data_IF_886097419383
#
_entry.id   IF_886097419383
#
_cell.length_a   1.000
_cell.length_b   1.000
_cell.length_c   1.000
_cell.angle_alpha   90.00
_cell.angle_beta   90.00
_cell.angle_gamma   90.00
#
_symmetry.space_group_name_H-M   'P 1'
#
loop_
_entity.id
_entity.type
_entity.pdbx_description
1 polymer ?
#
# COMPACT_ATOMS: atom_id res chain seq x y z
N UNK A 1 17.02 6.93 10.85
CA UNK A 1 16.77 6.60 12.06
C UNK A 1 15.98 7.70 12.99
N UNK A 2 16.50 8.98 12.53
CA UNK A 2 15.37 10.23 13.17
C UNK A 2 14.02 10.14 13.24
N UNK A 3 14.06 10.07 11.41
CA UNK A 3 12.47 9.97 10.65
C UNK A 3 11.66 8.80 11.10
N UNK A 4 12.29 7.56 11.37
CA UNK A 4 11.69 7.00 12.09
C UNK A 4 11.12 6.88 13.02
N UNK A 5 11.64 7.20 13.93
CA UNK A 5 11.41 7.83 15.72
C UNK A 5 10.40 8.81 15.59
N UNK A 6 10.96 9.87 14.83
CA UNK A 6 8.99 11.02 14.28
C UNK A 6 8.29 10.21 13.89
N UNK A 7 7.88 9.13 12.98
CA UNK A 7 7.18 8.19 12.55
C UNK A 7 6.69 7.28 13.72
N UNK A 8 7.36 7.03 14.18
CA UNK A 8 6.60 5.92 15.59
C UNK A 8 5.99 6.85 16.85
N UNK A 9 6.66 8.26 16.98
CA UNK A 9 6.03 8.74 17.72
C UNK A 9 4.75 9.53 17.51
N UNK A 10 5.14 9.87 16.20
CA UNK A 10 2.96 10.26 15.08
C UNK A 10 1.98 9.44 15.22
N UNK A 11 2.55 8.15 14.86
CA UNK A 11 1.65 6.66 15.22
C UNK A 11 1.36 7.11 16.50
N UNK A 12 2.41 6.73 17.10
CA UNK A 12 2.09 6.76 18.77
C UNK A 12 0.69 7.45 19.31
N UNK A 13 0.98 8.85 19.24
CA UNK A 13 0.41 10.19 19.14
C UNK A 13 -1.52 9.32 18.57
N UNK A 14 -1.10 8.83 17.64
CA UNK A 14 -2.38 8.67 16.74
C UNK A 14 -2.76 8.05 17.91
N UNK A 15 -2.59 6.50 18.14
CA UNK A 15 -3.30 5.64 19.44
C UNK A 15 -3.75 6.72 20.43
N UNK A 16 -2.43 7.53 21.48
CA UNK A 16 -2.99 7.56 22.84
C UNK A 16 -4.01 9.07 22.62
N UNK A 17 -3.83 9.84 21.35
CA UNK A 17 -4.73 10.95 21.63
C UNK A 17 -4.97 11.53 20.26
N UNK A 18 -6.09 10.65 20.20
CA UNK A 18 -6.80 10.28 18.33
C UNK A 18 -7.05 12.27 18.20
N UNK A 19 -8.09 12.47 18.92
CA UNK A 19 -8.35 13.57 18.95
C UNK A 19 -7.20 15.08 18.22
N UNK A 20 -6.07 14.97 18.79
CA UNK A 20 -5.34 16.10 18.55
C UNK A 20 -4.35 15.62 17.01
N UNK A 21 -4.55 14.49 16.74
CA UNK A 21 -3.41 13.77 15.85
C UNK A 21 -3.44 14.33 14.38
N UNK A 22 -4.98 15.32 13.98
CA UNK A 22 -4.70 16.08 13.13
C UNK A 22 -3.52 16.94 12.64
N UNK A 23 -3.37 17.82 13.55
CA UNK A 23 -2.22 18.71 13.42
C UNK A 23 -0.93 18.33 13.45
N UNK A 24 -0.56 17.52 14.45
CA UNK A 24 0.48 16.60 14.39
C UNK A 24 0.90 15.57 13.32
N UNK A 25 0.09 14.91 12.53
CA UNK A 25 0.00 14.35 11.41
C UNK A 25 0.30 14.91 10.19
N UNK A 26 -0.46 16.22 10.14
CA UNK A 26 -0.10 17.44 9.20
C UNK A 26 1.51 17.73 9.17
N UNK A 27 2.22 17.80 10.34
CA UNK A 27 3.38 18.61 10.64
C UNK A 27 4.26 17.45 10.53
N UNK A 28 4.02 16.28 10.65
CA UNK A 28 5.05 15.16 10.19
C UNK A 28 4.89 14.84 8.59
N UNK A 29 3.91 15.06 8.04
CA UNK A 29 3.58 14.91 6.47
C UNK A 29 4.71 15.91 5.93
N UNK A 30 4.34 17.31 6.51
CA UNK A 30 5.37 18.17 6.21
C UNK A 30 6.86 18.46 6.22
N UNK A 31 7.22 17.72 7.60
CA UNK A 31 8.78 17.29 8.30
C UNK A 31 9.42 16.09 7.16
N UNK A 32 8.30 15.30 6.57
CA UNK A 32 8.32 13.75 6.11
C UNK A 32 8.87 14.69 4.28
N UNK A 33 8.19 15.49 3.91
CA UNK A 33 8.51 16.03 2.49
C UNK A 33 9.92 16.70 2.00
N UNK A 34 9.66 17.44 3.37
CA UNK A 34 11.16 18.30 3.02
C UNK A 34 12.26 17.42 3.15
N UNK A 35 12.22 17.04 4.31
CA UNK A 35 13.47 15.25 4.78
C UNK A 35 14.09 14.30 3.71
N UNK A 36 12.42 14.16 3.03
CA UNK A 36 12.88 12.89 1.60
C UNK A 36 13.37 13.79 0.84
N UNK A 37 13.09 15.29 0.63
CA UNK A 37 13.68 15.75 -0.71
C UNK A 37 15.10 16.16 -0.37
N UNK A 38 15.53 16.30 1.02
CA UNK A 38 17.27 16.12 1.13
C UNK A 38 18.15 14.99 0.66
N UNK A 39 16.88 13.98 1.79
CA UNK A 39 17.88 12.76 1.78
C UNK A 39 17.70 11.77 0.46
N UNK A 40 16.68 11.75 -0.29
CA UNK A 40 17.01 10.94 -1.87
C UNK A 40 16.80 12.14 -3.05
N UNK A 41 16.94 13.53 -3.24
CA UNK A 41 16.81 14.18 -3.76
C UNK A 41 15.90 14.39 -4.59
N UNK A 42 14.56 13.36 -4.32
CA UNK A 42 13.45 13.31 -5.62
C UNK A 42 12.26 13.07 -4.69
N UNK A 43 11.16 14.18 -5.08
CA UNK A 43 9.84 14.13 -4.38
C UNK A 43 9.08 12.48 -4.42
N UNK A 44 9.40 11.91 -5.48
CA UNK A 44 8.22 11.33 -5.93
C UNK A 44 8.73 10.12 -4.75
N UNK A 45 9.57 9.14 -4.35
CA UNK A 45 10.00 8.73 -3.05
C UNK A 45 8.83 8.90 -1.74
N UNK A 46 8.80 10.52 -1.38
CA UNK A 46 7.44 10.78 -0.90
C UNK A 46 6.01 10.11 -0.67
N UNK A 47 5.88 10.10 -2.32
CA UNK A 47 4.55 9.15 -2.19
C UNK A 47 4.13 7.79 -0.98
N UNK A 48 5.05 7.10 -1.57
CA UNK A 48 4.90 5.87 -0.70
C UNK A 48 4.82 5.90 0.52
N UNK A 49 5.93 6.84 1.26
CA UNK A 49 6.17 6.72 2.60
C UNK A 49 4.86 7.86 3.43
N UNK A 50 4.56 8.52 2.60
CA UNK A 50 3.13 9.49 2.97
C UNK A 50 1.77 8.41 2.92
N UNK A 51 1.95 7.44 2.17
CA UNK A 51 0.39 6.80 2.06
C UNK A 51 0.84 5.66 3.17
N UNK A 52 1.74 5.19 3.39
CA UNK A 52 2.42 4.12 4.55
C UNK A 52 2.27 4.72 5.91
N UNK A 53 2.27 6.23 6.01
CA UNK A 53 1.78 6.97 7.31
C UNK A 53 0.28 7.30 6.94
N UNK A 54 -0.45 7.26 6.40
CA UNK A 54 -2.02 7.81 6.09
C UNK A 54 -2.48 6.20 6.57
N UNK A 55 -2.19 5.49 5.46
CA UNK A 55 -2.77 3.97 5.82
C UNK A 55 -2.67 3.60 7.58
N UNK A 56 -1.49 3.71 7.98
CA UNK A 56 -1.07 3.25 9.28
C UNK A 56 -1.90 3.51 10.16
N UNK A 57 -1.88 4.93 10.08
CA UNK A 57 -3.02 5.74 10.69
C UNK A 57 -4.99 5.30 10.95
N UNK A 58 -4.96 5.03 9.24
CA UNK A 58 -6.40 5.11 9.60
C UNK A 58 -6.46 3.12 9.87
N UNK A 59 -5.47 2.61 9.93
CA UNK A 59 -5.79 1.20 10.58
C UNK A 59 -5.71 1.09 11.91
N UNK A 60 -5.16 2.38 12.24
CA UNK A 60 -5.01 1.56 14.06
C UNK A 60 -6.28 1.39 14.55
N UNK A 61 -7.69 2.82 14.23
CA UNK A 61 -8.36 2.51 15.00
C UNK A 61 -9.46 1.08 15.04
N UNK A 62 -9.17 0.38 13.86
CA UNK A 62 -9.81 -0.71 13.34
C UNK A 62 -8.97 -2.19 13.99
N UNK A 63 -7.74 -1.97 15.35
CA UNK A 63 -7.29 -3.05 15.29
C UNK A 63 -7.84 -2.96 17.31
N UNK A 64 -8.69 -3.91 17.42
CA UNK A 64 -9.93 -4.14 18.64
C UNK A 64 -8.54 -4.27 20.26
N UNK A 65 -7.48 -5.17 19.87
CA UNK A 65 -6.39 -5.36 21.09
C UNK A 65 -5.20 -4.19 21.28
N UNK A 66 -4.96 -3.79 22.46
CA UNK A 66 -4.31 -2.78 22.42
C UNK A 66 -2.56 -3.63 22.22
N UNK A 67 -2.64 -5.05 22.21
CA UNK A 67 -1.24 -5.72 22.07
C UNK A 67 -1.10 -5.54 20.81
N UNK A 68 -2.13 -6.14 20.27
CA UNK A 68 -1.66 -6.47 18.87
C UNK A 68 -1.55 -4.64 18.09
N UNK A 69 -2.06 -3.84 18.04
CA UNK A 69 -1.84 -2.25 17.66
C UNK A 69 -0.67 -1.76 18.21
N UNK A 70 0.19 -2.17 19.04
CA UNK A 70 1.41 -2.40 19.67
C UNK A 70 2.22 -2.93 18.92
N UNK A 71 1.77 -3.90 18.48
CA UNK A 71 2.74 -5.05 17.54
C UNK A 71 2.50 -4.72 15.98
N UNK A 72 1.29 -4.05 15.69
CA UNK A 72 1.23 -3.30 14.36
C UNK A 72 2.51 -1.94 14.28
N UNK A 73 2.50 -1.08 15.51
CA UNK A 73 3.28 0.23 15.60
C UNK A 73 4.08 0.01 15.19
N UNK A 74 5.37 -1.02 15.84
CA UNK A 74 6.70 -1.76 15.83
C UNK A 74 7.08 -2.03 14.08
N UNK A 75 6.20 -3.04 13.39
CA UNK A 75 5.75 -3.57 12.73
C UNK A 75 6.17 -2.34 11.59
N UNK A 76 4.80 -1.61 11.37
CA UNK A 76 4.45 -0.52 10.29
C UNK A 76 5.63 0.26 10.66
N UNK A 77 6.41 1.03 11.82
CA UNK A 77 8.26 1.76 12.29
C UNK A 77 9.28 1.05 11.14
N UNK A 78 8.98 -0.58 11.09
CA UNK A 78 10.12 -1.11 10.81
C UNK A 78 10.39 -0.99 9.34
N UNK A 79 9.19 -1.29 8.71
CA UNK A 79 9.16 -0.76 7.13
C UNK A 79 9.25 0.27 6.68
N UNK A 80 8.81 1.45 8.13
CA UNK A 80 8.67 2.66 7.14
C UNK A 80 10.95 2.90 7.89
N UNK A 81 11.19 2.58 8.14
CA UNK A 81 12.91 2.59 8.43
C UNK A 81 12.93 2.29 6.73
N UNK A 82 12.88 0.90 6.97
CA UNK A 82 13.36 0.47 5.05
C UNK A 82 13.27 1.40 4.01
N UNK A 83 11.46 2.15 3.97
CA UNK A 83 11.22 2.85 2.70
C UNK A 83 11.96 4.25 2.85
N UNK A 84 12.47 4.69 4.09
CA UNK A 84 13.49 5.80 4.28
C UNK A 84 14.81 5.19 3.51
N UNK A 85 15.63 4.05 3.70
CA UNK A 85 16.53 3.45 3.71
C UNK A 85 16.55 3.74 2.22
N UNK A 86 15.28 3.00 1.97
CA UNK A 86 15.53 2.53 0.58
C UNK A 86 15.83 3.68 -0.58
N UNK A 87 14.76 4.82 0.01
CA UNK A 87 14.84 6.08 -0.77
C UNK A 87 16.24 6.87 -0.12
N UNK A 88 16.66 6.74 0.43
CA UNK A 88 18.30 7.62 0.47
C UNK A 88 19.08 6.56 -0.40
N UNK A 89 19.02 5.10 -0.24
CA UNK A 89 20.32 4.85 -1.35
C UNK A 89 19.82 4.80 -3.03
N UNK A 90 18.30 4.89 -3.08
CA UNK A 90 18.08 5.28 -4.14
C UNK A 90 18.29 6.43 -4.82
N UNK A 91 18.66 7.38 -4.01
CA UNK A 91 19.21 8.95 -3.92
C UNK A 91 20.85 8.74 -4.73
N UNK A 92 21.54 7.99 -4.01
CA UNK A 92 22.88 8.10 -4.56
C UNK A 92 23.10 6.81 -5.80
N UNK A 93 22.55 5.98 -5.92
CA UNK A 93 22.12 4.78 -6.79
C UNK A 93 21.28 4.33 -6.95
N UNK A 94 20.48 4.40 -8.55
CA UNK A 94 19.18 4.39 -8.76
C UNK A 94 18.99 3.02 -9.41
N UNK A 95 20.19 2.01 -9.63
CA UNK A 95 19.60 0.72 -9.91
C UNK A 95 20.21 -0.02 -8.84
N UNK A 96 20.05 0.39 -7.25
CA UNK A 96 20.34 -0.43 -6.21
C UNK A 96 19.18 -1.39 -5.98
N UNK A 97 18.96 -2.64 -6.08
CA UNK A 97 18.14 -3.70 -6.27
C UNK A 97 17.60 -3.99 -5.11
N UNK A 98 18.31 -3.92 -3.84
CA UNK A 98 18.32 -4.25 -2.58
C UNK A 98 17.19 -2.39 -2.51
N UNK A 99 17.72 -1.66 -2.59
CA UNK A 99 16.29 -0.18 -2.00
C UNK A 99 15.47 0.22 -2.94
N UNK A 100 15.43 -0.96 -4.63
CA UNK A 100 14.29 -1.01 -5.00
C UNK A 100 12.74 -1.94 -4.06
N UNK A 101 13.66 -2.96 -4.00
CA UNK A 101 13.08 -4.16 -3.13
C UNK A 101 12.11 -3.66 -1.72
N UNK A 102 13.33 -2.48 -0.72
CA UNK A 102 12.49 -2.05 0.62
C UNK A 102 11.46 -1.25 0.00
N UNK A 103 11.61 0.07 -0.95
CA UNK A 103 10.22 0.56 -1.78
C UNK A 103 9.23 -0.13 -2.19
N UNK A 104 9.77 -1.51 -2.55
CA UNK A 104 8.72 -1.98 -2.95
C UNK A 104 7.59 -2.79 -1.75
N UNK A 105 8.23 -2.85 -1.12
CA UNK A 105 8.06 -3.54 0.20
C UNK A 105 6.91 -2.54 0.84
N UNK A 106 7.34 -1.07 1.53
CA UNK A 106 6.68 -0.46 1.80
C UNK A 106 5.75 -0.01 0.91
N UNK A 107 5.60 0.20 -0.53
CA UNK A 107 4.33 0.26 -1.48
C UNK A 107 3.24 -0.45 -0.82
N UNK A 108 3.60 -2.05 -0.73
CA UNK A 108 2.29 -2.91 -0.64
C UNK A 108 1.91 -2.87 0.36
N UNK A 109 2.94 -2.47 1.74
CA UNK A 109 2.59 -2.14 3.25
C UNK A 109 1.41 -1.27 2.85
N UNK A 110 2.09 0.05 2.72
CA UNK A 110 1.21 1.03 1.75
C UNK A 110 -0.70 0.56 1.84
N UNK A 111 -0.64 -0.08 0.62
CA UNK A 111 -1.69 -0.63 0.32
C UNK A 111 -2.39 -1.57 0.47
N UNK A 112 -1.84 -2.48 1.45
CA UNK A 112 -2.52 -3.01 2.51
C UNK A 112 -3.39 -2.38 3.49
N UNK A 113 -2.59 -1.14 4.04
CA UNK A 113 -3.15 -0.76 5.08
C UNK A 113 -4.27 0.03 4.91
N UNK A 114 -3.87 0.58 3.43
CA UNK A 114 -5.74 2.02 2.73
C UNK A 114 -6.66 0.70 2.19
N UNK A 115 -5.96 -0.98 1.79
CA UNK A 115 -6.89 -1.42 1.53
C UNK A 115 -8.09 -1.96 2.25
N UNK A 116 -7.16 -2.93 3.41
CA UNK A 116 -7.80 -2.90 5.33
C UNK A 116 -8.53 -2.03 5.62
N UNK A 117 -7.86 -0.82 5.79
CA UNK A 117 -8.17 0.57 6.59
C UNK A 117 -10.04 0.52 5.33
N UNK A 118 -9.58 1.00 4.29
CA UNK A 118 -10.98 1.57 3.43
C UNK A 118 -12.36 0.85 3.69
N UNK A 119 -11.70 -0.64 3.40
CA UNK A 119 -12.91 -1.63 3.64
C UNK A 119 -13.83 -1.78 5.05
N UNK A 120 -12.92 -1.40 5.61
CA UNK A 120 -13.38 -1.51 7.43
C UNK A 120 -13.87 -0.36 7.68
N UNK A 121 -13.68 1.26 7.20
CA UNK A 121 -14.09 2.11 7.22
C UNK A 121 -15.73 2.17 6.47
N UNK A 122 -15.45 1.39 5.31
CA UNK A 122 -16.62 0.99 3.79
C UNK A 122 -17.73 0.55 5.01
N UNK A 123 -17.20 -0.72 5.51
CA UNK A 123 -18.18 -1.31 6.74
C UNK A 123 -18.82 -0.51 7.60
N UNK A 124 -18.14 0.55 8.61
CA UNK A 124 -18.62 0.96 9.83
C UNK A 124 -19.65 1.97 9.25
N UNK A 125 -19.50 2.81 8.38
CA UNK A 125 -20.08 4.10 7.84
C UNK A 125 -21.42 3.28 6.98
N UNK A 126 -21.04 2.62 6.49
CA UNK A 126 -22.25 1.58 5.40
C UNK A 126 -22.41 2.27 4.17
N UNK A 127 -21.09 3.02 3.35
CA UNK A 127 -21.06 3.75 2.29
C UNK A 127 -21.57 2.86 1.06
N UNK A 128 -22.19 3.83 0.44
CA UNK A 128 -22.10 3.44 -1.02
C UNK A 128 -20.85 2.61 -1.83
N UNK A 129 -21.48 1.09 -2.65
CA UNK A 129 -19.86 0.66 -3.48
C UNK A 129 -19.09 1.23 -3.94
N UNK A 130 -20.17 2.68 -5.01
CA UNK A 130 -19.07 3.48 -5.51
C UNK A 130 -18.27 4.10 -4.82
N UNK A 131 -18.35 4.89 -3.48
CA UNK A 131 -17.26 5.54 -2.96
C UNK A 131 -16.15 4.73 -2.51
N UNK A 132 -16.08 3.40 -2.39
CA UNK A 132 -14.95 2.55 -2.01
C UNK A 132 -14.14 2.09 -3.17
N UNK A 133 -14.75 1.85 -4.15
CA UNK A 133 -14.39 2.02 -5.65
C UNK A 133 -13.33 3.34 -6.03
N UNK A 134 -14.02 4.21 -5.51
CA UNK A 134 -12.89 5.57 -6.32
C UNK A 134 -12.29 5.90 -4.92
N UNK A 135 -12.07 5.37 -3.74
CA UNK A 135 -11.47 5.54 -2.64
C UNK A 135 -10.00 4.29 -3.21
N UNK A 136 -10.12 3.66 -3.58
CA UNK A 136 -8.97 2.26 -3.92
C UNK A 136 -8.55 2.80 -5.14
N UNK A 137 -9.46 2.94 -6.42
CA UNK A 137 -8.56 3.77 -7.20
C UNK A 137 -7.49 4.81 -7.23
N UNK A 138 -8.36 5.97 -6.19
CA UNK A 138 -7.35 7.16 -6.45
C UNK A 138 -5.97 7.05 -5.44
N UNK A 139 -6.08 6.08 -4.35
CA UNK A 139 -5.11 5.48 -3.62
C UNK A 139 -4.33 4.49 -4.50
N UNK A 140 -4.49 3.85 -5.48
CA UNK A 140 -3.85 2.82 -6.19
C UNK A 140 -2.81 3.73 -7.05
N UNK A 141 -3.85 4.71 -7.51
CA UNK A 141 -2.86 4.94 -8.77
C UNK A 141 -1.54 6.00 -8.53
N UNK A 142 -1.41 6.47 -6.87
CA UNK A 142 -0.39 6.88 -7.06
C UNK A 142 0.95 6.38 -6.40
N UNK A 143 0.35 5.19 -5.74
CA UNK A 143 1.55 4.00 -5.25
C UNK A 143 1.88 3.49 -6.72
N UNK A 144 1.42 3.15 -7.67
CA UNK A 144 1.45 2.30 -8.82
C UNK A 144 2.64 3.25 -9.63
N UNK A 145 1.75 4.43 -9.68
CA UNK A 145 2.89 5.65 -10.74
C UNK A 145 4.45 5.91 -10.14
N UNK A 146 4.31 5.41 -8.86
CA UNK A 146 5.72 5.84 -7.66
C UNK A 146 6.19 4.54 -7.82
N UNK A 147 5.61 3.72 -7.86
CA UNK A 147 6.37 2.31 -8.22
C UNK A 147 7.15 2.03 -9.97
N UNK A 148 6.90 2.26 -10.56
CA UNK A 148 7.38 2.37 -12.03
C UNK A 148 8.10 3.41 -12.16
N UNK A 149 8.32 4.33 -11.13
CA UNK A 149 9.36 5.40 -11.27
C UNK A 149 10.12 4.83 -10.46
N UNK A 150 10.06 4.37 -9.47
CA UNK A 150 10.91 4.12 -8.50
C UNK A 150 11.59 2.45 -9.08
N UNK A 151 11.17 1.32 -9.81
CA UNK A 151 11.71 0.48 -10.77
C UNK A 151 11.88 0.61 -11.85
N UNK A 152 12.50 2.00 -12.25
CA UNK A 152 13.00 2.29 -13.52
C UNK A 152 12.55 1.77 -14.65
N UNK A 153 10.79 1.96 -14.54
CA UNK A 153 10.82 0.73 -16.34
C UNK A 153 11.07 1.58 -17.52
N UNK A 154 11.23 0.95 -18.47
CA UNK A 154 11.26 1.69 -19.53
C UNK A 154 9.99 1.97 -20.84
N UNK A 155 9.42 2.81 -19.63
CA UNK A 155 7.83 3.53 -19.96
C UNK A 155 8.07 4.58 -19.97
N UNK A 156 7.49 5.66 -21.37
CA UNK A 156 6.88 6.68 -21.49
C UNK A 156 6.14 7.35 -20.77
N UNK A 157 6.03 8.66 -19.94
CA UNK A 157 5.21 9.19 -19.29
C UNK A 157 3.91 9.18 -19.73
N UNK A 158 3.02 8.89 -20.54
CA UNK A 158 1.70 8.08 -21.19
C UNK A 158 1.59 6.93 -20.64
N UNK A 159 2.29 6.17 -20.75
CA UNK A 159 2.57 4.52 -20.73
C UNK A 159 2.21 4.57 -19.06
N UNK A 160 3.15 5.02 -18.26
CA UNK A 160 2.93 5.22 -17.45
C UNK A 160 1.93 5.93 -16.43
N UNK A 161 0.73 6.65 -16.76
CA UNK A 161 -0.25 6.67 -16.74
C UNK A 161 -1.14 5.54 -16.72
N UNK A 162 -1.13 5.14 -18.14
CA UNK A 162 -2.09 4.71 -18.55
C UNK A 162 -2.50 2.79 -17.69
N UNK A 163 -1.03 2.29 -17.54
CA UNK A 163 -0.92 1.40 -16.65
C UNK A 163 -1.05 1.57 -15.42
N UNK A 164 -1.36 2.65 -14.69
CA UNK A 164 -1.48 3.24 -13.25
C UNK A 164 -2.82 3.34 -13.16
N UNK A 165 -3.64 3.87 -14.15
CA UNK A 165 -4.96 4.05 -14.25
C UNK A 165 -5.78 2.43 -14.64
N UNK A 166 -4.94 1.63 -15.18
CA UNK A 166 -5.62 0.66 -15.81
C UNK A 166 -5.34 -0.43 -14.32
N UNK A 167 -4.11 -0.63 -13.47
CA UNK A 167 -3.94 -0.78 -12.15
C UNK A 167 -5.36 -0.39 -11.15
N UNK A 168 -5.48 0.73 -11.29
CA UNK A 168 -6.30 1.42 -10.30
C UNK A 168 -7.91 1.45 -10.24
N UNK A 169 -8.08 0.87 -11.93
CA UNK A 169 -9.44 0.68 -12.56
C UNK A 169 -9.50 -1.07 -12.00
N UNK A 170 -8.36 -2.10 -12.21
CA UNK A 170 -8.55 -3.26 -12.12
C UNK A 170 -8.90 -3.20 -10.28
N UNK A 171 -8.47 -2.42 -9.59
CA UNK A 171 -8.65 -2.79 -8.15
C UNK A 171 -10.19 -2.03 -7.67
N UNK A 172 -10.68 -0.89 -7.75
CA UNK A 172 -11.75 -0.55 -8.07
C UNK A 172 -12.85 -1.54 -8.57
N UNK A 173 -12.69 -1.95 -9.50
CA UNK A 173 -13.83 -3.45 -10.18
C UNK A 173 -13.29 -4.51 -8.97
N UNK A 174 -12.14 -5.29 -8.90
CA UNK A 174 -12.36 -6.29 -7.75
C UNK A 174 -12.68 -5.83 -6.85
N UNK A 175 -12.42 -4.49 -5.81
CA UNK A 175 -13.39 -4.12 -4.37
C UNK A 175 -14.70 -4.13 -4.67
N UNK A 176 -15.68 -3.66 -6.06
CA UNK A 176 -16.86 -3.96 -6.10
C UNK A 176 -17.68 -5.24 -6.09
N UNK A 177 -16.56 -6.13 -6.96
CA UNK A 177 -17.34 -7.42 -6.43
C UNK A 177 -17.20 -8.20 -5.74
N UNK A 178 -16.04 -7.57 -4.15
CA UNK A 178 -15.80 -7.93 -3.19
C UNK A 178 -16.51 -7.50 -2.01
N UNK A 179 -16.92 -6.19 -2.34
CA UNK A 179 -18.54 -5.52 -1.43
C UNK A 179 -19.44 -6.60 -1.29
N UNK A 180 -19.78 -7.55 -2.29
CA UNK A 180 -20.87 -8.69 -2.02
C UNK A 180 -20.33 -9.90 -0.89
N UNK A 181 -19.13 -10.02 -0.85
CA UNK A 181 -18.00 -10.68 -0.31
C UNK A 181 -19.20 -10.62 1.57
N UNK A 182 -19.33 -11.85 2.02
CA UNK A 182 -19.12 -11.88 3.91
C UNK A 182 -18.19 -11.66 4.18
N UNK A 183 -16.84 -11.47 4.13
CA UNK A 183 -15.76 -11.11 4.77
C UNK A 183 -15.32 -9.81 5.25
N UNK A 184 -14.73 -10.06 6.28
CA UNK A 184 -14.17 -8.93 7.17
C UNK A 184 -13.10 -8.28 6.12
N UNK A 185 -12.72 -6.72 6.41
CA UNK A 185 -11.57 -6.18 6.58
C UNK A 185 -10.50 -6.39 5.78
N UNK A 186 -9.66 -7.40 6.88
CA UNK A 186 -8.37 -7.87 6.82
C UNK A 186 -8.26 -8.89 5.75
N UNK A 187 -9.09 -9.69 5.81
CA UNK A 187 -9.55 -10.73 4.16
C UNK A 187 -9.73 -10.14 3.20
N UNK A 188 -10.32 -9.31 2.75
CA UNK A 188 -10.54 -8.05 1.55
C UNK A 188 -9.49 -7.89 1.21
N UNK A 189 -9.28 -6.92 1.93
CA UNK A 189 -7.57 -6.22 2.11
C UNK A 189 -6.31 -7.12 1.92
N UNK A 190 -6.06 -7.60 1.82
CA UNK A 190 -5.19 -8.92 1.56
C UNK A 190 -5.91 -9.65 -0.34
N UNK A 191 -6.72 -10.00 -0.27
CA UNK A 191 -7.58 -10.01 -1.54
C UNK A 191 -7.01 -9.14 -2.46
N UNK A 192 -6.97 -8.20 -2.29
CA UNK A 192 -7.18 -6.79 -3.45
C UNK A 192 -5.20 -6.69 -3.57
N UNK A 193 -4.66 -6.72 -2.06
CA UNK A 193 -3.44 -6.64 -2.82
C UNK A 193 -3.04 -7.95 -3.36
N UNK A 194 -3.41 -8.89 -3.56
CA UNK A 194 -2.86 -10.08 -4.20
C UNK A 194 -3.07 -9.81 -5.72
N UNK A 195 -4.23 -9.28 -5.76
CA UNK A 195 -4.87 -8.79 -7.24
C UNK A 195 -3.84 -7.75 -7.94
N UNK A 196 -3.68 -6.48 -7.15
CA UNK A 196 -2.51 -5.51 -7.37
C UNK A 196 -1.48 -6.27 -7.44
N UNK A 197 -0.80 -6.93 -6.82
CA UNK A 197 0.55 -7.51 -6.61
C UNK A 197 0.41 -8.35 -8.46
N UNK A 198 -0.31 -9.42 -7.94
CA UNK A 198 -0.60 -10.06 -9.56
C UNK A 198 -0.43 -9.40 -11.02
N UNK A 199 -1.13 -8.16 -10.90
CA UNK A 199 -1.45 -7.36 -12.22
C UNK A 199 0.09 -6.24 -12.00
N UNK A 200 0.30 -5.65 -11.35
CA UNK A 200 1.52 -5.21 -11.11
C UNK A 200 3.15 -5.72 -11.46
N UNK A 201 3.15 -7.09 -11.14
CA UNK A 201 4.15 -8.16 -11.51
C UNK A 201 3.96 -8.21 -13.10
N UNK A 202 2.59 -8.70 -13.96
CA UNK A 202 3.24 -8.81 -15.10
C UNK A 202 3.53 -7.41 -15.73
N UNK A 203 2.78 -6.37 -15.45
CA UNK A 203 3.46 -5.04 -15.98
C UNK A 203 4.63 -5.03 -15.91
N UNK A 204 4.95 -5.30 -14.77
CA UNK A 204 6.74 -4.88 -14.90
C UNK A 204 7.55 -5.84 -15.42
N UNK A 205 7.43 -7.21 -15.22
CA UNK A 205 7.96 -8.11 -15.98
C UNK A 205 7.63 -8.00 -18.05
N UNK A 206 7.01 -7.60 -18.42
CA UNK A 206 6.64 -6.66 -19.51
C UNK A 206 7.38 -5.80 -20.03
N UNK A 207 7.79 -4.77 -19.24
CA UNK A 207 8.82 -3.57 -19.15
C UNK A 207 10.35 -4.12 -18.65
N UNK A 208 10.38 -4.79 -18.33
CA UNK A 208 11.63 -5.22 -18.16
C UNK A 208 12.15 -6.19 -19.04
N UNK A 209 11.22 -6.09 -20.01
CA UNK A 209 12.16 -8.06 -21.30
C UNK A 209 11.77 -8.87 -20.50
N UNK A 210 11.53 -9.69 -19.02
CA UNK A 210 11.66 -10.54 -18.74
C UNK A 210 10.09 -11.56 -18.35
N UNK A 211 9.30 -11.17 -19.19
CA UNK A 211 8.12 -11.76 -19.44
C UNK A 211 8.45 -13.17 -20.38
N UNK A 212 8.21 -14.13 -19.60
CA UNK A 212 8.26 -15.80 -19.88
C UNK A 212 6.81 -16.80 -20.03
N UNK A 213 5.87 -17.42 -20.71
CA UNK A 213 4.94 -18.42 -20.55
C UNK A 213 5.10 -19.07 -18.83
N UNK A 214 6.19 -19.29 -18.82
CA UNK A 214 6.29 -20.36 -17.48
C UNK A 214 5.63 -18.73 -16.18
N UNK A 215 7.08 -17.44 -16.36
CA UNK A 215 6.27 -16.61 -15.32
C UNK A 215 4.82 -16.11 -15.11
N UNK A 216 4.38 -16.03 -16.72
CA UNK A 216 2.41 -15.74 -16.60
C UNK A 216 2.29 -16.97 -15.96
N UNK A 217 2.09 -17.85 -16.08
CA UNK A 217 1.40 -19.64 -15.51
C UNK A 217 1.62 -19.12 -14.07
N UNK A 218 3.02 -18.90 -13.46
CA UNK A 218 3.22 -19.15 -12.27
C UNK A 218 2.48 -17.89 -11.56
N UNK A 219 2.34 -16.49 -11.96
CA UNK A 219 1.87 -15.61 -11.91
C UNK A 219 0.11 -15.93 -11.59
N UNK A 220 -0.14 -16.46 -12.21
CA UNK A 220 -1.81 -17.13 -12.17
C UNK A 220 -1.86 -18.02 -11.12
N UNK A 221 -1.46 -18.85 -11.51
CA UNK A 221 -0.94 -19.94 -10.75
C UNK A 221 -1.22 -19.56 -8.71
N UNK A 222 -0.37 -18.13 -8.71
CA UNK A 222 0.15 -17.87 -7.47
C UNK A 222 -1.22 -17.52 -6.99
N UNK A 223 -1.70 -16.31 -8.10
CA UNK A 223 -2.88 -15.71 -7.32
C UNK A 223 -3.98 -16.62 -7.27
N UNK A 224 -3.94 -17.80 -7.96
CA UNK A 224 -5.36 -18.41 -7.63
C UNK A 224 -5.14 -19.41 -6.62
N UNK A 225 -4.43 -20.02 -6.42
CA UNK A 225 -3.85 -21.13 -5.01
C UNK A 225 -3.76 -19.84 -3.46
N UNK A 226 -3.15 -18.49 -3.94
CA UNK A 226 -3.38 -17.71 -2.81
C UNK A 226 -4.63 -16.94 -2.23
N UNK A 227 -5.85 -16.85 -3.26
CA UNK A 227 -7.21 -16.86 -3.35
C UNK A 227 -7.90 -17.81 -2.71
N UNK A 228 -7.70 -19.16 -3.43
CA UNK A 228 -8.25 -20.23 -2.73
C UNK A 228 -7.79 -20.37 -1.17
N UNK A 229 -6.51 -20.24 -0.53
CA UNK A 229 -6.59 -20.24 0.55
C UNK A 229 -7.13 -19.65 1.12
N UNK A 230 -7.03 -17.96 1.02
CA UNK A 230 -7.86 -17.21 1.72
C UNK A 230 -9.05 -17.06 2.14
N UNK A 231 -9.64 -18.11 1.16
CA UNK A 231 -11.03 -18.08 0.93
C UNK A 231 -11.42 -19.11 1.56
N UNK A 232 -11.40 -20.11 1.75
CA UNK A 232 -10.89 -21.27 2.16
C UNK A 232 -10.36 -20.90 3.92
N UNK A 233 -9.24 -20.37 4.29
CA UNK A 233 -9.58 -20.09 5.90
C UNK A 233 -10.20 -18.66 6.44
N UNK A 234 -11.42 -18.14 5.85
CA UNK A 234 -12.01 -17.12 5.82
C UNK A 234 -12.93 -17.65 6.49
N UNK A 235 -13.49 -17.28 7.80
CA UNK A 235 -15.25 -17.98 8.36
C UNK A 235 -15.73 -16.69 7.43
N UNK A 236 -16.68 -17.57 6.74
CA UNK A 236 -17.84 -16.94 6.15
C UNK A 236 -18.98 -16.48 6.92
N UNK A 237 -19.05 -15.10 7.17
CA UNK A 237 -20.57 -14.85 7.57
C UNK A 237 -21.57 -14.94 7.17
N UNK A 238 -22.61 -15.73 7.37
CA UNK A 238 -24.37 -15.23 6.62
C UNK A 238 -24.45 -14.00 6.23
N UNK A 239 -24.26 -13.68 5.00
CA UNK A 239 -24.92 -12.19 4.34
C UNK A 239 -25.80 -11.79 4.73
N UNK A 240 -26.02 -11.06 5.64
CA UNK A 240 -27.43 -10.10 5.77
C UNK A 240 -27.75 -9.17 4.83
#
# INVERSE_FOLDING_TARGET
MFLTLLYFGALWMAFSYPANFLWNGIIFLLVLLISIKWISRKYFHFIILAFLFVGSVLLLPLIDSPSQAKAFLVLSAGVFYLAVLGAYRLGKYEKDLTAKAMSNLAALSALFCWFTAGYGWYLNIASPAWIIMILFAIITFPIAYALFIVNELKMNRSQRVFYGVFLSYLIAVSIWFQSSWPFGYLTTGVAALIIFYSGWEIIRNYFLDKMTAKRLAFNILFLAGTASLILLSAKWYPAV
#
